data_IF_867925805715
#
_entry.id   IF_867925805715
#
_cell.length_a   1.000
_cell.length_b   1.000
_cell.length_c   1.000
_cell.angle_alpha   90.00
_cell.angle_beta   90.00
_cell.angle_gamma   90.00
#
_symmetry.space_group_name_H-M   'P 1'
#
loop_
_entity.id
_entity.type
_entity.pdbx_description
1 polymer ?
#
# COMPACT_ATOMS: atom_id res chain seq x y z
N UNK A 1 -23.57 5.51 -29.25
CA UNK A 1 -23.10 5.81 -28.32
C UNK A 1 -21.77 4.31 -28.05
N UNK A 2 -20.49 4.96 -27.93
CA UNK A 2 -19.64 4.02 -27.81
C UNK A 2 -19.14 4.00 -26.54
N UNK A 3 -19.42 3.09 -25.70
CA UNK A 3 -18.96 3.02 -24.32
C UNK A 3 -17.75 3.03 -24.21
N UNK A 4 -16.97 3.79 -24.16
CA UNK A 4 -15.55 3.55 -23.90
C UNK A 4 -15.68 3.06 -22.52
N UNK A 5 -14.79 2.21 -22.77
CA UNK A 5 -14.60 1.30 -21.53
C UNK A 5 -13.23 1.71 -20.99
N UNK A 6 -13.15 2.75 -19.89
CA UNK A 6 -12.12 3.27 -19.10
C UNK A 6 -11.94 2.29 -18.13
N UNK A 7 -10.74 1.35 -18.74
CA UNK A 7 -9.94 0.95 -17.66
C UNK A 7 -9.00 1.52 -16.45
N UNK A 8 -10.29 1.49 -15.31
CA UNK A 8 -9.54 2.23 -14.48
C UNK A 8 -8.58 1.28 -13.79
N UNK A 9 -7.29 1.61 -12.82
CA UNK A 9 -6.20 0.92 -11.95
C UNK A 9 -7.15 0.60 -10.94
N UNK A 10 -7.87 1.25 -10.29
CA UNK A 10 -9.01 0.49 -9.24
C UNK A 10 -10.02 1.34 -9.44
N UNK A 11 -11.44 0.40 -9.38
CA UNK A 11 -12.58 0.83 -9.14
C UNK A 11 -13.41 0.02 -8.09
N UNK A 12 -13.88 0.99 -7.08
CA UNK A 12 -14.83 0.55 -5.80
C UNK A 12 -16.23 1.11 -6.34
N UNK A 13 -16.85 0.37 -6.21
CA UNK A 13 -18.79 0.84 -6.83
C UNK A 13 -19.24 0.34 -5.58
N UNK A 14 -20.41 1.65 -4.87
CA UNK A 14 -21.49 1.50 -4.00
C UNK A 14 -20.56 0.45 -2.65
N UNK A 15 -19.47 1.08 -2.45
CA UNK A 15 -19.00 0.56 -1.09
C UNK A 15 -19.30 1.11 0.08
N UNK A 16 -20.23 0.21 0.99
CA UNK A 16 -21.52 0.36 2.13
C UNK A 16 -19.65 -0.77 2.78
N UNK A 17 -19.90 0.24 4.39
CA UNK A 17 -19.18 -0.72 5.30
C UNK A 17 -19.75 -0.27 6.78
N UNK A 18 -20.13 -1.09 7.79
CA UNK A 18 -20.45 -0.11 8.85
C UNK A 18 -20.13 -1.09 10.05
N UNK A 19 -19.83 -0.67 11.34
CA UNK A 19 -19.24 -0.97 12.49
C UNK A 19 -20.04 -0.49 13.34
N UNK A 20 -20.67 -2.05 13.77
CA UNK A 20 -22.47 -1.67 14.43
C UNK A 20 -23.27 -0.99 14.11
N UNK A 21 -23.58 -0.50 14.68
CA UNK A 21 -24.25 1.02 14.62
C UNK A 21 -23.76 1.77 13.34
N UNK A 22 -22.55 2.25 13.53
CA UNK A 22 -21.88 3.29 13.12
C UNK A 22 -21.76 3.14 11.59
N UNK A 23 -22.90 3.75 10.40
CA UNK A 23 -21.88 3.60 9.38
C UNK A 23 -20.93 4.15 8.68
N UNK A 24 -19.88 3.45 8.48
CA UNK A 24 -18.81 4.46 8.33
C UNK A 24 -18.42 5.16 6.47
N UNK A 25 -19.15 4.07 5.94
CA UNK A 25 -18.89 4.13 4.29
C UNK A 25 -20.70 3.99 3.66
N UNK A 26 -21.01 4.24 3.07
CA UNK A 26 -22.59 4.79 2.44
C UNK A 26 -22.60 5.05 0.79
N UNK A 27 -22.76 3.84 -0.11
CA UNK A 27 -22.43 3.51 -1.13
C UNK A 27 -21.64 4.22 -2.06
N UNK A 28 -20.07 4.32 -1.27
CA UNK A 28 -19.20 5.15 -1.65
C UNK A 28 -18.79 4.49 -3.14
N UNK A 29 -18.00 5.46 -3.93
CA UNK A 29 -17.88 4.69 -5.62
C UNK A 29 -16.92 5.73 -5.52
N UNK A 30 -15.16 4.93 -5.86
CA UNK A 30 -13.78 5.54 -5.63
C UNK A 30 -13.26 5.01 -6.93
N UNK A 31 -12.74 5.43 -7.83
CA UNK A 31 -12.04 5.39 -9.00
C UNK A 31 -10.77 5.94 -9.22
N UNK A 32 -9.40 5.25 -9.69
CA UNK A 32 -8.08 5.78 -9.92
C UNK A 32 -7.94 4.98 -10.99
N UNK A 33 -7.07 5.91 -11.85
CA UNK A 33 -6.53 5.68 -13.66
C UNK A 33 -5.03 5.17 -13.36
N UNK A 34 -4.63 4.84 -14.35
CA UNK A 34 -3.01 4.25 -14.57
C UNK A 34 -2.42 5.62 -14.40
N UNK A 35 -1.16 5.34 -13.40
CA UNK A 35 0.05 6.60 -13.71
C UNK A 35 -0.62 7.77 -12.48
N UNK A 36 -2.12 7.79 -12.04
CA UNK A 36 -2.59 8.88 -11.42
C UNK A 36 -2.18 9.11 -9.88
N UNK A 37 -1.78 10.10 -9.38
CA UNK A 37 -1.82 10.57 -7.86
C UNK A 37 -2.88 11.26 -7.78
N UNK A 38 -3.60 10.49 -6.25
CA UNK A 38 -5.45 10.94 -6.06
C UNK A 38 -5.18 11.14 -4.57
N UNK A 39 -5.52 12.75 -4.43
CA UNK A 39 -5.27 12.79 -2.68
C UNK A 39 -6.85 12.87 -2.58
N UNK A 40 -7.13 12.02 -1.09
CA UNK A 40 -8.13 12.13 -0.29
C UNK A 40 -8.30 13.19 0.64
N UNK A 41 -9.39 14.12 0.23
CA UNK A 41 -9.36 15.17 1.16
C UNK A 41 -10.88 15.18 1.82
N UNK A 42 -11.04 15.79 3.33
CA UNK A 42 -12.12 15.64 3.84
C UNK A 42 -11.57 15.72 5.17
N UNK A 43 -12.75 15.91 6.00
CA UNK A 43 -12.69 16.25 7.63
C UNK A 43 -12.26 14.72 8.49
N UNK A 44 -11.84 14.99 9.42
CA UNK A 44 -11.62 13.64 10.25
C UNK A 44 -13.24 13.07 10.60
N UNK A 45 -12.84 11.56 10.44
CA UNK A 45 -13.96 10.70 10.09
C UNK A 45 -14.99 10.83 9.02
N UNK A 46 -14.38 11.94 8.13
CA UNK A 46 -15.70 11.51 6.43
C UNK A 46 -14.98 9.54 5.87
N UNK A 47 -14.76 8.82 6.31
CA UNK A 47 -14.83 7.61 6.12
C UNK A 47 -13.06 7.31 5.25
N UNK A 48 -12.22 8.23 4.56
CA UNK A 48 -11.24 8.29 4.28
C UNK A 48 -10.18 6.76 4.79
N UNK A 49 -9.70 6.42 5.52
CA UNK A 49 -9.51 5.51 5.95
C UNK A 49 -9.92 3.99 6.18
N UNK A 50 -11.22 4.21 6.32
CA UNK A 50 -11.81 3.01 6.63
C UNK A 50 -12.32 2.49 4.81
N UNK A 51 -12.41 3.75 3.95
CA UNK A 51 -11.85 3.06 2.18
C UNK A 51 -10.78 2.57 2.11
N UNK A 52 -9.65 3.18 2.43
CA UNK A 52 -8.61 3.05 1.99
C UNK A 52 -8.25 1.35 3.25
N UNK A 53 -8.85 1.16 3.89
CA UNK A 53 -8.67 0.08 4.76
C UNK A 53 -9.52 -1.40 4.19
N UNK A 54 -10.46 -1.35 3.33
CA UNK A 54 -11.15 -2.01 2.76
C UNK A 54 -10.59 -2.01 1.35
N UNK A 55 -9.41 -1.37 1.25
CA UNK A 55 -8.79 -1.46 0.01
C UNK A 55 -7.63 -2.25 0.05
N UNK A 56 -7.07 -2.34 1.44
CA UNK A 56 -5.68 -2.86 1.72
C UNK A 56 -5.96 -3.96 2.34
N UNK A 57 -7.63 -4.21 2.37
CA UNK A 57 -8.18 -5.62 3.14
C UNK A 57 -8.00 -5.74 4.78
N UNK A 58 -8.29 -4.57 5.45
CA UNK A 58 -8.31 -4.87 6.58
C UNK A 58 -9.26 -5.12 6.51
N UNK A 59 -10.16 -4.55 5.89
CA UNK A 59 -11.88 -4.58 6.63
C UNK A 59 -12.53 -4.69 5.31
N UNK A 60 -13.14 -6.12 5.55
CA UNK A 60 -14.60 -6.33 3.93
C UNK A 60 -15.43 -5.48 3.93
N UNK A 61 -15.94 -4.95 3.02
CA UNK A 61 -17.21 -4.36 2.62
C UNK A 61 -18.41 -5.25 2.73
N UNK A 62 -19.39 -4.38 3.45
CA UNK A 62 -20.84 -5.19 3.65
C UNK A 62 -21.45 -5.12 2.12
N UNK A 63 -21.17 -4.35 1.06
CA UNK A 63 -21.98 -3.91 0.24
C UNK A 63 -20.68 -3.86 -0.83
N UNK A 64 -21.32 -3.33 -2.01
CA UNK A 64 -20.32 -2.89 -3.36
C UNK A 64 -19.19 -4.32 -3.86
N UNK A 65 -18.52 -3.75 -4.71
CA UNK A 65 -17.82 -3.99 -5.67
C UNK A 65 -16.66 -3.61 -6.60
N UNK A 66 -15.32 -4.30 -5.71
CA UNK A 66 -14.03 -3.91 -5.97
C UNK A 66 -13.19 -4.36 -6.94
N UNK A 67 -12.73 -3.45 -8.42
CA UNK A 67 -11.90 -3.98 -9.34
C UNK A 67 -10.71 -3.57 -9.39
N UNK A 68 -9.47 -4.37 -9.58
CA UNK A 68 -8.63 -3.61 -9.96
C UNK A 68 -7.60 -4.52 -10.98
N UNK A 69 -7.36 -3.45 -11.86
CA UNK A 69 -6.71 -3.66 -13.47
C UNK A 69 -8.13 -4.57 -14.58
N UNK A 70 -9.21 -3.52 -14.21
CA UNK A 70 -10.54 -4.12 -15.00
C UNK A 70 -11.15 -5.41 -14.65
N UNK A 71 -10.65 -5.80 -13.60
CA UNK A 71 -11.11 -7.61 -12.96
C UNK A 71 -11.66 -7.19 -11.53
N UNK A 72 -12.97 -7.81 -11.44
CA UNK A 72 -13.54 -8.56 -10.15
C UNK A 72 -12.70 -8.61 -9.09
N UNK A 73 -12.30 -8.38 -7.81
CA UNK A 73 -11.58 -8.96 -6.97
C UNK A 73 -12.35 -9.31 -5.84
N UNK A 74 -12.62 -10.05 -5.26
CA UNK A 74 -12.52 -10.11 -3.28
C UNK A 74 -11.24 -10.41 -3.07
N UNK A 75 -11.05 -9.22 -1.87
CA UNK A 75 -10.08 -9.09 -0.86
C UNK A 75 -10.65 -9.54 1.06
N UNK A 76 -10.32 -10.87 1.32
CA UNK A 76 -10.13 -11.28 1.95
C UNK A 76 -9.81 -10.53 3.18
N UNK A 77 -8.67 -10.08 3.29
CA UNK A 77 -7.64 -10.13 3.75
C UNK A 77 -6.28 -8.99 3.33
N UNK A 78 -5.12 -8.58 4.05
CA UNK A 78 -4.10 -7.72 3.49
C UNK A 78 -3.21 -9.00 2.63
N UNK A 79 -3.30 -10.20 2.61
CA UNK A 79 -2.53 -10.90 1.94
C UNK A 79 -2.95 -11.14 0.64
N UNK A 80 -4.41 -11.06 0.24
CA UNK A 80 -4.81 -11.21 -0.83
C UNK A 80 -5.24 -9.73 -1.39
N UNK A 81 -4.88 -8.49 -1.05
CA UNK A 81 -4.92 -7.10 -1.36
C UNK A 81 -3.08 -7.03 -1.80
N UNK A 82 -2.60 -7.25 -1.28
CA UNK A 82 -0.66 -7.58 -1.36
C UNK A 82 -0.40 -8.57 -2.88
N UNK A 83 -1.24 -9.41 -2.98
CA UNK A 83 -1.10 -10.07 -3.98
C UNK A 83 -1.68 -9.21 -5.45
N UNK A 84 -2.29 -8.20 -4.92
CA UNK A 84 -3.14 -7.61 -6.21
C UNK A 84 -2.10 -6.49 -6.18
N UNK A 85 -0.91 -6.27 -5.95
CA UNK A 85 -0.54 -5.49 -5.76
C UNK A 85 -0.31 -4.16 -5.46
N UNK A 86 -1.34 -4.33 -4.07
CA UNK A 86 -1.86 -3.42 -2.69
C UNK A 86 -0.84 -3.07 -2.13
N UNK A 87 -0.26 -2.01 -1.55
CA UNK A 87 0.43 -1.96 -0.49
C UNK A 87 0.42 -0.41 0.13
N UNK A 88 0.45 -0.66 1.71
CA UNK A 88 -0.06 0.42 2.82
C UNK A 88 0.96 0.89 2.99
N UNK A 89 1.40 1.97 3.45
CA UNK A 89 1.79 3.06 4.18
C UNK A 89 1.29 3.51 5.09
N UNK A 90 1.83 3.11 6.61
CA UNK A 90 0.92 3.39 7.35
C UNK A 90 1.40 4.67 8.27
N UNK A 91 0.60 5.60 8.83
CA UNK A 91 0.90 6.99 9.68
C UNK A 91 1.94 6.69 10.43
N UNK A 92 1.68 5.18 10.95
CA UNK A 92 2.65 5.29 12.81
C UNK A 92 3.56 3.75 11.40
N UNK A 93 5.33 4.36 11.65
CA UNK A 93 5.98 2.92 11.36
C UNK A 93 6.46 2.11 11.82
N UNK A 94 6.05 0.46 10.91
CA UNK A 94 6.11 -0.42 11.63
C UNK A 94 7.67 -1.40 11.24
N UNK A 95 8.63 -0.46 11.76
CA UNK A 95 10.28 -1.03 11.73
C UNK A 95 10.47 -1.20 13.31
N UNK A 96 11.33 -2.11 13.03
CA UNK A 96 12.18 -2.50 13.57
C UNK A 96 13.28 -1.66 13.80
N UNK A 97 13.54 -0.92 15.40
CA UNK A 97 14.11 0.37 15.57
C UNK A 97 15.75 -0.70 15.73
N UNK A 98 15.81 -1.23 15.71
CA UNK A 98 17.68 -2.27 16.03
C UNK A 98 17.65 -2.65 14.69
N UNK A 99 17.22 -3.13 13.59
CA UNK A 99 17.27 -3.49 12.42
C UNK A 99 18.02 -1.93 11.51
N UNK A 100 18.75 -2.85 10.80
CA UNK A 100 19.24 -1.49 9.48
C UNK A 100 17.93 -1.76 8.31
N UNK A 101 18.03 -0.19 7.39
CA UNK A 101 16.85 -0.55 6.42
C UNK A 101 16.99 -1.71 5.87
N UNK A 102 17.91 -2.21 5.75
CA UNK A 102 17.86 -3.62 4.37
C UNK A 102 17.00 -4.35 4.94
N UNK A 103 17.58 -4.94 6.24
CA UNK A 103 17.05 -5.83 6.71
C UNK A 103 15.54 -5.61 7.70
N UNK A 104 15.12 -4.51 7.31
CA UNK A 104 13.53 -4.01 7.53
C UNK A 104 12.81 -3.93 6.62
N UNK A 105 13.09 -3.83 5.04
CA UNK A 105 12.56 -4.61 4.02
C UNK A 105 13.00 -5.64 3.74
N UNK A 106 13.76 -6.42 3.84
CA UNK A 106 14.07 -8.16 3.64
C UNK A 106 12.10 -8.62 4.50
N UNK A 107 11.75 -8.08 5.95
CA UNK A 107 11.17 -8.75 6.41
C UNK A 107 9.45 -8.35 5.50
N UNK A 108 9.67 -7.54 4.69
CA UNK A 108 8.67 -7.76 3.61
C UNK A 108 8.47 -8.53 2.88
N UNK A 109 9.77 -9.32 2.78
CA UNK A 109 9.45 -10.21 1.26
C UNK A 109 9.77 -11.84 1.88
N UNK A 110 9.01 -12.66 1.57
CA UNK A 110 9.05 -14.16 2.24
C UNK A 110 10.51 -14.49 2.49
N UNK A 111 10.67 -14.68 4.12
CA UNK A 111 11.69 -15.23 4.76
C UNK A 111 12.72 -16.34 3.91
N UNK A 112 11.84 -17.60 3.19
CA UNK A 112 12.78 -18.53 3.24
C UNK A 112 14.41 -18.44 2.30
N UNK A 113 14.16 -17.23 1.73
CA UNK A 113 15.27 -16.65 0.90
C UNK A 113 16.06 -15.72 1.53
N UNK A 114 16.19 -14.97 2.01
CA UNK A 114 16.99 -13.95 2.75
C UNK A 114 18.78 -14.27 2.79
N UNK A 115 18.91 -14.75 3.42
CA UNK A 115 20.36 -15.17 4.09
C UNK A 115 21.16 -16.06 2.68
N UNK A 116 20.48 -16.95 1.55
CA UNK A 116 20.60 -16.61 0.47
C UNK A 116 21.28 -16.20 -0.85
N UNK A 117 19.98 -14.78 -0.70
CA UNK A 117 19.80 -14.14 -1.57
C UNK A 117 20.20 -12.51 -0.85
N UNK A 118 20.65 -12.04 -0.06
CA UNK A 118 20.68 -10.36 0.33
C UNK A 118 21.79 -10.02 -0.38
N UNK A 119 22.81 -10.02 -1.02
CA UNK A 119 23.62 -9.33 -2.35
C UNK A 119 22.53 -9.14 -3.50
N UNK A 120 21.57 -9.79 -4.23
CA UNK A 120 20.92 -10.11 -5.01
C UNK A 120 19.60 -8.65 -4.37
N UNK A 121 19.15 -8.89 -3.26
CA UNK A 121 17.82 -8.27 -2.43
C UNK A 121 18.60 -6.96 -2.44
N UNK A 122 19.97 -6.54 -2.15
CA UNK A 122 20.30 -5.29 -1.82
C UNK A 122 20.52 -4.54 -3.23
N UNK A 123 20.91 -5.29 -4.35
CA UNK A 123 21.10 -4.54 -5.72
C UNK A 123 19.70 -4.06 -6.42
N UNK A 124 18.81 -4.85 -5.51
CA UNK A 124 17.09 -4.56 -6.30
C UNK A 124 16.79 -3.58 -5.73
N UNK A 125 17.11 -3.32 -4.51
CA UNK A 125 16.96 -2.28 -3.51
C UNK A 125 17.69 -0.56 -4.00
N UNK A 126 19.07 -0.73 -4.36
CA UNK A 126 19.71 0.32 -5.30
C UNK A 126 18.91 0.64 -6.08
N UNK A 127 18.95 -0.32 -7.16
CA UNK A 127 18.57 -0.22 -8.20
C UNK A 127 16.86 0.48 -8.37
N UNK A 128 15.88 0.21 -6.97
CA UNK A 128 15.16 0.92 -7.32
C UNK A 128 14.86 2.15 -6.21
N UNK A 129 15.94 2.43 -5.75
CA UNK A 129 16.40 3.51 -4.72
C UNK A 129 16.74 5.01 -6.09
N UNK A 130 17.74 4.18 -7.18
CA UNK A 130 17.82 4.98 -8.30
C UNK A 130 16.90 5.73 -8.95
N UNK A 131 15.90 4.50 -9.43
CA UNK A 131 14.81 4.74 -10.42
C UNK A 131 13.73 5.75 -9.30
N UNK A 132 13.74 5.94 -8.46
CA UNK A 132 12.72 6.57 -7.25
C UNK A 132 13.37 8.17 -7.19
N UNK A 133 14.86 8.37 -7.02
CA UNK A 133 15.57 9.50 -6.89
C UNK A 133 15.18 9.49 -5.16
N UNK A 134 15.89 8.07 -4.76
CA UNK A 134 16.00 7.87 -2.92
C UNK A 134 17.09 7.97 -2.68
N UNK A 135 17.55 8.65 -2.07
CA UNK A 135 19.25 8.40 -1.28
C UNK A 135 18.74 7.76 0.77
N UNK A 136 19.85 7.00 0.64
CA UNK A 136 19.11 6.00 1.97
C UNK A 136 20.63 5.10 2.61
N UNK A 137 21.00 5.50 3.41
CA UNK A 137 21.78 3.98 4.05
C UNK A 137 21.15 2.77 4.71
N UNK A 138 21.16 2.16 3.62
CA UNK A 138 20.92 0.80 3.90
C UNK A 138 21.44 -0.14 5.28
N UNK A 139 22.90 0.46 5.73
CA UNK A 139 23.22 -0.40 6.44
C UNK A 139 23.15 0.14 7.97
N UNK A 140 22.68 1.33 8.18
CA UNK A 140 22.30 2.12 9.49
C UNK A 140 20.42 1.19 10.23
N UNK A 141 21.45 0.94 11.34
CA UNK A 141 19.80 0.70 11.97
C UNK A 141 18.96 1.99 12.06
N UNK A 142 17.82 1.72 11.59
CA UNK A 142 16.52 2.91 11.15
C UNK A 142 16.34 3.34 12.24
N UNK A 143 16.54 3.37 13.90
CA UNK A 143 16.10 4.30 14.47
C UNK A 143 17.04 5.00 14.95
N UNK A 144 18.32 5.17 14.31
CA UNK A 144 19.27 6.13 13.64
C UNK A 144 19.08 7.17 12.65
N UNK A 145 17.84 6.84 11.96
CA UNK A 145 17.13 7.19 10.74
C UNK A 145 16.16 8.56 11.17
N UNK A 146 16.38 9.80 10.48
CA UNK A 146 15.16 10.70 10.87
C UNK A 146 13.80 10.24 10.60
N UNK A 147 12.64 10.29 10.37
CA UNK A 147 11.75 10.14 9.69
C UNK A 147 11.59 10.57 8.37
N UNK A 148 11.96 10.87 7.92
CA UNK A 148 11.96 11.24 6.62
C UNK A 148 12.10 9.91 5.98
N UNK A 149 13.80 9.41 6.06
CA UNK A 149 14.27 8.85 6.22
C UNK A 149 13.58 7.02 6.41
N UNK A 150 13.06 7.20 7.67
CA UNK A 150 12.25 5.78 7.96
C UNK A 150 11.05 5.70 6.72
N UNK A 151 10.64 6.63 6.57
CA UNK A 151 9.08 7.00 5.80
C UNK A 151 9.85 6.03 4.29
N UNK A 152 10.95 6.52 3.81
CA UNK A 152 11.38 6.01 2.75
C UNK A 152 11.74 4.39 2.94
N UNK A 153 12.06 3.71 4.05
CA UNK A 153 12.11 2.02 4.12
C UNK A 153 10.75 2.04 3.85
N UNK A 154 9.69 2.17 4.78
CA UNK A 154 8.25 1.64 4.40
C UNK A 154 7.81 1.90 3.51
N UNK A 155 8.13 2.89 2.24
CA UNK A 155 8.00 3.03 0.74
C UNK A 155 8.67 2.18 0.07
N UNK A 156 9.98 1.94 0.51
CA UNK A 156 10.73 0.68 -0.30
C UNK A 156 10.50 -0.37 0.19
N UNK A 157 10.04 -0.81 1.17
CA UNK A 157 9.13 -2.00 1.56
C UNK A 157 8.04 -2.74 1.25
N UNK A 158 7.34 -1.61 0.28
CA UNK A 158 5.98 -1.42 0.02
C UNK A 158 6.38 -2.06 -1.61
N UNK A 159 7.18 -1.58 -2.13
CA UNK A 159 7.55 -1.23 -3.12
C UNK A 159 8.80 -2.21 -3.95
N UNK A 160 9.68 -3.26 -2.88
CA UNK A 160 10.31 -4.40 -3.01
C UNK A 160 8.86 -5.70 -2.96
N UNK A 161 8.43 -5.78 -2.50
CA UNK A 161 7.34 -6.67 -2.09
C UNK A 161 6.23 -6.78 -3.77
N UNK A 162 6.60 -5.91 -4.40
CA UNK A 162 5.64 -5.60 -5.32
C UNK A 162 4.22 -4.69 -5.90
N UNK A 163 4.55 -4.10 -4.76
CA UNK A 163 3.10 -2.59 -4.82
C UNK A 163 3.31 -2.24 -5.95
N UNK A 164 2.26 -1.94 -6.96
CA UNK A 164 1.77 -1.15 -7.80
C UNK A 164 0.85 -0.23 -7.54
N UNK A 165 0.49 -0.20 -6.62
CA UNK A 165 -0.71 0.42 -6.12
C UNK A 165 -0.19 1.07 -4.47
N UNK A 166 0.29 2.32 -4.11
CA UNK A 166 0.82 2.78 -3.24
C UNK A 166 -0.54 3.72 -2.37
N UNK A 167 -1.02 3.15 -1.16
CA UNK A 167 -1.82 3.92 -0.41
C UNK A 167 -0.80 4.58 0.63
N UNK A 168 -0.94 6.26 0.88
CA UNK A 168 -0.15 6.79 1.96
C UNK A 168 -1.44 7.27 3.00
N UNK A 169 -1.17 7.15 4.10
CA UNK A 169 -1.97 7.23 5.03
C UNK A 169 -1.02 8.38 6.33
N UNK A 170 -1.84 9.84 5.71
CA UNK A 170 -1.04 10.63 6.66
C UNK A 170 0.60 10.55 6.38
N UNK A 171 0.86 10.96 5.43
CA UNK A 171 2.53 10.93 4.83
C UNK A 171 3.43 11.77 5.36
#
# INVERSE_FOLDING_TARGET
MVKINQNYKIKMEKITKSFGDFLALDDVTFKLDFGEVHALLGENGAGKSSLMNVLSGIYAPDRGEISINGKVVNINGPSDSKLLGVGMVHQHFRLVKSFSALDNIALSINQKSYYSEKDNLRHKILKKMEEIGFELDLDSPVGLLSVAEQQRVEILKVLIAGASIIILDEP
#
